data_IF_053166528379
#
_entry.id   IF_053166528379
#
_cell.length_a   1.000
_cell.length_b   1.000
_cell.length_c   1.000
_cell.angle_alpha   90.00
_cell.angle_beta   90.00
_cell.angle_gamma   90.00
#
_symmetry.space_group_name_H-M   'P 1'
#
loop_
_entity.id
_entity.type
_entity.pdbx_description
1 polymer ?
#
# COMPACT_ATOMS: atom_id res chain seq x y z
N UNK A 1 10.43 -21.73 -6.29
CA UNK A 1 8.82 -21.75 -5.71
C UNK A 1 8.62 -20.53 -4.97
N UNK A 2 7.72 -19.37 -5.10
CA UNK A 2 7.78 -18.36 -4.16
C UNK A 2 6.90 -18.93 -3.35
N UNK A 3 7.14 -18.06 -2.05
CA UNK A 3 6.24 -18.91 -1.06
C UNK A 3 5.13 -18.23 -1.02
N UNK A 4 3.42 -19.15 -0.84
CA UNK A 4 2.59 -18.84 -0.76
C UNK A 4 2.48 -17.05 0.65
N UNK A 5 1.37 -16.34 0.24
CA UNK A 5 1.28 -15.43 1.12
C UNK A 5 1.21 -16.26 2.83
N UNK A 6 0.62 -16.71 2.56
CA UNK A 6 0.10 -17.46 4.31
C UNK A 6 1.38 -17.86 4.73
N UNK A 7 2.07 -18.61 3.99
CA UNK A 7 3.56 -19.19 4.32
C UNK A 7 4.58 -17.90 5.21
N UNK A 8 4.46 -17.02 3.68
CA UNK A 8 4.90 -15.31 4.37
C UNK A 8 4.97 -14.66 5.37
N UNK A 9 3.70 -14.56 5.72
CA UNK A 9 2.64 -14.19 6.79
C UNK A 9 3.32 -14.65 8.24
N UNK A 10 3.05 -16.17 8.31
CA UNK A 10 3.58 -17.17 9.19
C UNK A 10 4.87 -17.34 9.62
N UNK A 11 5.85 -17.31 8.63
CA UNK A 11 6.94 -16.90 8.92
C UNK A 11 7.49 -15.84 8.97
N UNK A 12 7.05 -14.55 8.85
CA UNK A 12 7.13 -13.47 9.32
C UNK A 12 6.51 -12.96 10.74
N UNK A 13 5.82 -13.31 11.08
CA UNK A 13 5.22 -13.63 12.83
C UNK A 13 6.41 -14.18 13.45
N UNK A 14 6.68 -15.03 13.56
CA UNK A 14 7.89 -16.46 14.04
C UNK A 14 9.05 -15.48 13.34
N UNK A 15 9.87 -14.58 12.56
CA UNK A 15 10.43 -13.48 12.62
C UNK A 15 10.57 -12.54 14.00
N UNK A 16 9.09 -11.95 13.78
CA UNK A 16 8.84 -10.75 14.39
C UNK A 16 8.52 -11.06 15.63
N UNK A 17 8.36 -12.18 16.50
CA UNK A 17 8.03 -12.78 17.56
C UNK A 17 6.82 -12.39 18.01
N UNK A 18 5.75 -12.18 17.11
CA UNK A 18 4.75 -11.35 17.68
C UNK A 18 4.09 -11.90 17.97
N UNK A 19 3.06 -12.56 18.62
CA UNK A 19 1.80 -13.33 18.41
C UNK A 19 0.63 -13.60 17.68
N UNK A 20 0.82 -12.79 17.04
CA UNK A 20 0.01 -11.80 15.34
C UNK A 20 -0.76 -10.97 15.82
N UNK A 21 -0.54 -10.49 16.81
CA UNK A 21 -0.66 -8.62 17.03
C UNK A 21 -0.18 -8.03 16.28
N UNK A 22 -0.87 -7.21 15.48
CA UNK A 22 -0.45 -6.25 14.27
C UNK A 22 0.39 -5.39 14.88
N UNK A 23 -0.26 -5.01 16.27
CA UNK A 23 0.39 -3.44 16.88
C UNK A 23 2.34 -3.84 17.34
N UNK A 24 2.42 -5.37 17.64
CA UNK A 24 3.48 -5.45 17.67
C UNK A 24 4.26 -5.80 16.91
N UNK A 25 3.72 -6.90 15.82
CA UNK A 25 4.07 -6.24 14.32
C UNK A 25 5.02 -5.32 14.16
N UNK A 26 4.20 -4.14 14.15
CA UNK A 26 4.62 -3.07 13.71
C UNK A 26 5.75 -2.11 14.72
N UNK A 27 5.67 -2.24 15.94
CA UNK A 27 6.43 -2.10 17.03
C UNK A 27 7.73 -2.88 16.82
N UNK A 28 7.68 -4.09 16.53
CA UNK A 28 8.74 -5.19 16.15
C UNK A 28 9.70 -4.34 15.16
N UNK A 29 8.83 -4.10 13.98
CA UNK A 29 9.61 -3.96 12.82
C UNK A 29 10.16 -2.41 13.02
N UNK A 30 9.55 -1.10 13.25
CA UNK A 30 10.70 -0.46 13.88
C UNK A 30 11.52 -0.57 14.82
N UNK A 31 11.82 -1.39 16.00
CA UNK A 31 13.25 -1.64 16.67
C UNK A 31 13.91 -2.27 16.30
N UNK A 32 13.58 -3.16 14.75
CA UNK A 32 14.16 -3.83 13.79
C UNK A 32 14.99 -2.84 13.04
N UNK A 33 14.45 -1.40 12.03
CA UNK A 33 14.75 -0.56 12.06
C UNK A 33 15.79 0.04 12.59
N UNK A 34 15.18 0.32 13.78
CA UNK A 34 16.22 1.25 14.66
C UNK A 34 17.82 0.73 14.91
N UNK A 35 17.71 -0.96 15.35
CA UNK A 35 18.56 -1.49 15.47
C UNK A 35 19.57 -1.72 14.57
N UNK A 36 19.13 -1.61 13.20
CA UNK A 36 19.79 -2.47 11.64
C UNK A 36 20.98 -1.02 11.45
N UNK A 37 20.00 0.03 12.02
CA UNK A 37 21.38 1.36 11.59
C UNK A 37 22.01 1.85 12.93
N UNK A 38 21.79 0.88 13.93
CA UNK A 38 22.92 1.14 14.97
C UNK A 38 23.88 0.24 14.60
N UNK A 39 23.90 -1.38 14.49
CA UNK A 39 24.56 -2.57 14.76
C UNK A 39 24.71 -3.36 13.78
N UNK A 40 23.93 -2.63 12.06
CA UNK A 40 24.12 -3.52 11.33
C UNK A 40 23.01 -4.51 10.93
N UNK A 41 23.04 -5.17 9.56
CA UNK A 41 22.38 -5.86 9.31
C UNK A 41 22.43 -7.60 10.01
N UNK A 42 22.08 -8.29 10.90
CA UNK A 42 21.87 -9.63 10.83
C UNK A 42 21.40 -10.71 10.37
N UNK A 43 21.34 -11.84 10.47
CA UNK A 43 20.91 -13.00 9.51
C UNK A 43 19.62 -12.68 9.38
N UNK A 44 18.96 -12.98 10.95
CA UNK A 44 17.25 -12.76 10.72
C UNK A 44 16.89 -11.52 10.34
N UNK A 45 17.38 -10.23 10.63
CA UNK A 45 17.17 -8.92 9.48
C UNK A 45 17.45 -9.15 8.09
N UNK A 46 18.43 -9.81 7.81
CA UNK A 46 18.21 -10.15 6.07
C UNK A 46 17.23 -11.21 5.68
N UNK A 47 16.96 -12.20 6.57
CA UNK A 47 15.80 -13.06 6.10
C UNK A 47 14.11 -11.97 6.44
N UNK A 48 14.17 -11.36 7.25
CA UNK A 48 12.79 -10.36 7.15
C UNK A 48 12.71 -9.73 5.95
N UNK A 49 14.18 -9.04 5.60
CA UNK A 49 13.81 -7.85 3.85
C UNK A 49 13.78 -8.87 3.13
N UNK A 50 13.95 -10.49 2.77
CA UNK A 50 14.04 -11.25 2.06
C UNK A 50 12.32 -11.80 1.63
N UNK A 51 11.66 -11.77 3.08
CA UNK A 51 10.18 -12.21 2.98
C UNK A 51 9.40 -11.15 2.90
N UNK A 52 9.56 -10.52 3.86
CA UNK A 52 9.39 -8.89 3.36
C UNK A 52 8.59 -8.20 1.79
N UNK A 53 7.65 -8.05 1.58
CA UNK A 53 7.38 -7.09 0.28
C UNK A 53 8.07 -6.12 0.28
N UNK A 54 8.42 -6.10 -0.97
CA UNK A 54 9.29 -4.73 -1.50
C UNK A 54 9.07 -4.80 -2.49
N UNK A 55 9.22 -3.53 -3.29
CA UNK A 55 9.27 -2.91 -4.84
C UNK A 55 9.51 -3.63 -6.10
N UNK A 56 10.47 -5.19 -5.69
CA UNK A 56 10.80 -6.28 -6.81
C UNK A 56 9.75 -6.63 -7.00
N UNK A 57 8.97 -7.05 -6.35
CA UNK A 57 7.57 -7.83 -6.33
C UNK A 57 6.62 -7.07 -7.60
N UNK A 58 6.52 -5.65 -7.51
CA UNK A 58 5.54 -4.99 -8.49
C UNK A 58 6.17 -4.28 -9.49
N UNK A 59 5.78 -4.72 -10.77
CA UNK A 59 6.07 -4.41 -12.08
C UNK A 59 4.98 -3.74 -12.33
N UNK A 60 5.27 -2.25 -12.61
CA UNK A 60 4.55 -1.25 -13.10
C UNK A 60 4.18 -1.61 -14.38
N UNK A 61 2.50 -1.32 -14.70
CA UNK A 61 2.18 -1.53 -15.84
C UNK A 61 2.04 -0.28 -16.42
N UNK A 62 1.45 0.65 -15.56
CA UNK A 62 1.00 2.09 -16.52
C UNK A 62 0.89 2.71 -15.13
N UNK A 63 0.97 4.77 -15.67
CA UNK A 63 0.83 5.28 -14.33
C UNK A 63 -0.48 6.06 -14.83
N UNK A 64 -0.97 5.75 -13.59
CA UNK A 64 -2.52 6.33 -13.65
C UNK A 64 -2.79 7.67 -13.23
N UNK A 65 -1.64 8.36 -12.15
CA UNK A 65 -1.91 9.75 -12.21
C UNK A 65 -0.77 10.08 -11.34
N UNK A 66 -0.84 11.62 -11.65
CA UNK A 66 0.29 12.20 -10.70
C UNK A 66 -0.57 13.13 -9.39
N UNK A 67 -1.35 12.25 -8.80
CA UNK A 67 -1.70 13.49 -7.67
C UNK A 67 -1.35 14.74 -6.61
N UNK A 68 -1.71 15.15 -6.04
CA UNK A 68 -1.12 16.28 -5.27
C UNK A 68 0.03 15.74 -4.55
N UNK A 69 -0.48 14.56 -3.83
CA UNK A 69 0.68 14.24 -2.41
C UNK A 69 1.33 12.70 -3.46
N UNK A 70 1.65 12.44 -4.53
CA UNK A 70 2.03 11.53 -4.79
C UNK A 70 1.66 10.57 -6.10
N UNK A 71 2.76 9.75 -6.66
CA UNK A 71 2.88 9.36 -7.95
C UNK A 71 1.83 8.17 -7.67
N UNK A 72 0.63 7.86 -8.58
CA UNK A 72 -0.26 6.21 -8.47
C UNK A 72 0.25 5.61 -9.60
N UNK A 73 0.66 4.58 -9.78
CA UNK A 73 0.96 3.28 -10.09
C UNK A 73 -0.01 2.56 -10.75
N UNK A 74 -0.50 1.74 -11.65
CA UNK A 74 -0.87 0.04 -11.80
C UNK A 74 0.38 -0.39 -11.86
N UNK A 75 0.22 -1.47 -11.15
CA UNK A 75 1.39 -2.39 -11.12
C UNK A 75 0.98 -3.76 -11.55
N UNK A 76 1.59 -4.79 -11.50
CA UNK A 76 1.05 -6.41 -11.88
C UNK A 76 2.22 -6.95 -10.54
N UNK A 77 1.33 -7.57 -9.68
CA UNK A 77 1.85 -8.43 -8.52
C UNK A 77 2.35 -10.16 -9.23
N UNK A 78 4.36 -9.89 -9.06
CA UNK A 78 4.86 -10.95 -9.26
C UNK A 78 4.56 -11.78 -8.40
N UNK A 79 4.12 -12.12 -7.81
CA UNK A 79 4.00 -13.75 -6.65
C UNK A 79 2.37 -13.99 -7.00
N UNK A 80 1.49 -13.23 -7.02
CA UNK A 80 -0.06 -13.95 -7.26
C UNK A 80 -0.75 -13.54 -8.99
N UNK A 81 0.32 -12.61 -9.62
CA UNK A 81 -0.24 -12.33 -10.86
C UNK A 81 -1.02 -11.28 -11.05
N UNK A 82 -1.90 -10.59 -10.08
CA UNK A 82 -2.92 -9.64 -10.09
C UNK A 82 -2.44 -8.99 -10.25
N UNK A 83 -3.25 -7.59 -10.78
CA UNK A 83 -3.00 -6.25 -10.54
C UNK A 83 -3.77 -5.79 -9.48
N UNK A 84 -3.20 -4.19 -9.08
CA UNK A 84 -2.92 -3.40 -8.04
C UNK A 84 -2.31 -1.99 -8.42
N UNK A 85 -2.94 -1.12 -7.45
CA UNK A 85 -2.46 0.21 -7.39
C UNK A 85 -1.42 0.62 -6.57
N UNK A 86 -0.16 1.22 -6.69
CA UNK A 86 0.46 1.45 -5.85
C UNK A 86 0.94 3.36 -5.88
N UNK A 87 0.66 3.99 -4.83
CA UNK A 87 0.50 5.15 -4.27
C UNK A 87 1.95 5.33 -3.72
N UNK A 88 2.85 6.01 -4.38
CA UNK A 88 4.05 6.19 -3.64
C UNK A 88 4.51 8.34 -3.60
N UNK A 89 4.66 8.10 -2.52
CA UNK A 89 4.86 9.39 -1.63
C UNK A 89 6.02 9.73 -1.01
N UNK A 90 6.73 10.89 -1.80
CA UNK A 90 8.03 12.05 -1.01
C UNK A 90 8.24 11.76 0.64
N UNK A 91 8.91 11.34 0.70
CA UNK A 91 9.12 11.58 2.66
C UNK A 91 9.11 12.96 3.12
N UNK A 92 10.30 13.75 2.40
CA UNK A 92 10.50 15.34 2.26
C UNK A 92 9.60 16.16 1.81
N UNK A 93 8.28 15.56 1.23
CA UNK A 93 7.13 16.08 0.57
C UNK A 93 6.22 15.67 2.28
N UNK A 94 5.96 14.82 2.59
CA UNK A 94 4.71 14.55 3.80
C UNK A 94 5.31 15.52 4.89
N UNK A 95 7.02 15.43 5.22
CA UNK A 95 8.06 16.22 6.81
C UNK A 95 7.00 17.81 6.39
N UNK A 96 7.38 18.79 4.60
CA UNK A 96 6.46 19.66 4.55
C UNK A 96 5.20 19.92 4.69
N UNK A 97 4.42 19.23 4.41
CA UNK A 97 2.91 19.22 4.34
C UNK A 97 2.17 18.23 5.36
N UNK A 98 2.79 18.31 6.74
CA UNK A 98 2.24 17.09 7.17
C UNK A 98 0.95 17.57 7.95
N UNK A 99 0.48 18.77 8.00
CA UNK A 99 -1.38 19.22 8.38
C UNK A 99 -2.11 18.99 7.34
N UNK A 100 -1.65 18.15 5.84
CA UNK A 100 -2.73 18.06 5.33
C UNK A 100 -2.42 16.76 4.20
N UNK A 101 -0.86 16.01 4.85
CA UNK A 101 -1.10 14.69 4.07
C UNK A 101 -0.37 13.49 5.41
N UNK A 102 -1.15 12.45 5.67
CA UNK A 102 -1.19 12.09 6.90
C UNK A 102 -1.06 10.56 6.07
N UNK A 103 0.02 10.15 5.44
CA UNK A 103 0.02 8.96 5.13
C UNK A 103 -0.38 7.24 5.97
N UNK A 104 -0.10 7.83 7.36
CA UNK A 104 -0.22 6.83 8.03
C UNK A 104 -1.81 6.69 8.36
N UNK A 105 -2.83 7.80 8.62
CA UNK A 105 -4.11 7.89 8.72
C UNK A 105 -4.86 6.91 7.57
N UNK A 106 -4.22 7.29 5.74
CA UNK A 106 -4.64 6.49 4.61
C UNK A 106 -4.54 5.10 5.06
N UNK A 107 -3.26 4.65 5.28
CA UNK A 107 -3.00 3.29 5.29
C UNK A 107 -3.72 2.67 6.40
N UNK A 108 -3.69 3.41 7.70
CA UNK A 108 -5.37 3.13 8.75
C UNK A 108 -6.28 2.60 8.09
N UNK A 109 -6.97 3.36 7.03
CA UNK A 109 -8.38 3.48 6.60
C UNK A 109 -8.18 2.58 5.87
N UNK A 110 -7.68 2.04 5.23
CA UNK A 110 -7.18 1.16 4.10
C UNK A 110 -6.93 -0.34 4.60
N UNK A 111 -6.23 -0.24 6.12
CA UNK A 111 -6.43 -1.55 6.76
C UNK A 111 -7.26 -1.98 7.20
N UNK A 112 -7.96 -0.96 7.67
CA UNK A 112 -9.46 -1.16 8.86
C UNK A 112 -10.61 -1.59 7.71
N UNK A 113 -10.86 -1.28 6.16
CA UNK A 113 -11.33 -1.68 5.26
C UNK A 113 -11.33 -3.21 5.18
N UNK A 114 -9.77 -3.65 4.89
CA UNK A 114 -9.46 -4.89 4.66
C UNK A 114 -9.93 -5.81 5.65
N UNK A 115 -10.13 -5.44 7.19
CA UNK A 115 -10.42 -6.00 8.93
C UNK A 115 -11.42 -6.45 8.46
N UNK A 116 -12.37 -5.38 8.27
CA UNK A 116 -13.92 -5.30 8.57
C UNK A 116 -14.16 -6.18 7.20
N UNK A 117 -13.60 -6.15 5.94
CA UNK A 117 -14.28 -6.75 4.22
C UNK A 117 -15.65 -5.27 3.97
N UNK A 118 -14.72 -4.49 4.11
CA UNK A 118 -15.56 -3.27 3.69
C UNK A 118 -15.64 -2.98 2.02
N UNK A 119 -17.06 -2.94 1.33
CA UNK A 119 -17.14 -2.78 -0.16
C UNK A 119 -16.88 -1.61 -0.56
N UNK A 120 -16.74 -0.55 0.50
CA UNK A 120 -17.04 0.30 -0.11
C UNK A 120 -15.62 1.69 -0.41
N UNK A 121 -14.49 0.94 0.30
CA UNK A 121 -13.18 1.25 0.33
C UNK A 121 -11.85 0.37 0.08
N UNK A 122 -10.99 0.73 -1.07
CA UNK A 122 -10.04 -0.57 -1.51
C UNK A 122 -9.42 -1.20 -0.62
N UNK A 123 -8.86 -2.49 -0.29
CA UNK A 123 -8.35 -2.93 0.47
C UNK A 123 -6.83 -3.20 0.65
N UNK A 124 -6.10 -2.34 1.27
CA UNK A 124 -4.44 -2.65 1.79
C UNK A 124 -3.80 -4.00 1.38
N UNK A 125 -3.32 -4.19 0.55
CA UNK A 125 -2.03 -5.73 0.39
C UNK A 125 -0.89 -5.08 1.43
N UNK A 126 -0.47 -4.07 0.70
CA UNK A 126 0.36 -3.59 1.96
C UNK A 126 1.07 -2.35 1.83
N UNK A 127 1.67 -2.24 3.11
CA UNK A 127 2.44 -0.94 3.03
C UNK A 127 3.93 -1.06 3.46
N UNK A 128 5.52 -0.56 2.82
CA UNK A 128 6.30 -0.10 2.84
C UNK A 128 6.76 0.95 2.84
N UNK A 129 8.09 1.28 2.90
CA UNK A 129 9.05 2.17 3.00
C UNK A 129 9.83 2.19 2.47
N UNK A 130 10.53 3.24 1.34
CA UNK A 130 12.07 3.26 0.83
C UNK A 130 13.22 4.41 1.95
N UNK A 131 14.25 4.45 1.29
CA UNK A 131 14.96 5.80 2.23
C UNK A 131 14.41 6.70 2.07
N UNK A 132 13.67 7.54 0.25
CA UNK A 132 13.50 7.83 0.37
C UNK A 132 11.77 8.50 -0.20
N UNK A 133 10.93 7.17 -0.24
CA UNK A 133 9.28 7.15 -0.34
C UNK A 133 8.75 6.16 0.55
N UNK A 134 7.43 6.56 0.91
CA UNK A 134 6.29 5.93 0.99
C UNK A 134 6.03 5.08 -0.20
N UNK A 135 5.25 4.08 0.72
CA UNK A 135 4.56 3.52 -0.98
C UNK A 135 3.33 2.49 -0.09
N UNK A 136 2.29 2.86 -0.55
CA UNK A 136 0.67 1.83 -0.38
C UNK A 136 0.36 1.32 -1.73
N UNK A 137 0.32 -0.12 -1.11
CA UNK A 137 -0.06 -0.76 -2.44
C UNK A 137 -1.84 -1.71 -2.09
N UNK A 138 -2.63 -1.25 -2.84
CA UNK A 138 -4.06 -1.49 -2.41
C UNK A 138 -4.52 -2.34 -3.84
N UNK A 139 -5.89 -2.82 -3.85
CA UNK A 139 -6.65 -3.18 -4.69
C UNK A 139 -7.19 -1.99 -6.14
N UNK A 140 -6.78 -2.46 -7.35
CA UNK A 140 -7.24 -1.79 -8.59
C UNK A 140 -9.08 -1.50 -8.71
N UNK A 141 -9.08 -0.42 -8.50
CA UNK A 141 -10.57 -0.09 -8.73
C UNK A 141 -10.78 -0.22 -10.78
N UNK A 142 -10.98 -0.69 -11.48
CA UNK A 142 -11.35 -0.75 -12.73
C UNK A 142 -12.29 0.15 -13.71
N UNK A 143 -13.30 0.41 -12.47
CA UNK A 143 -14.30 1.32 -12.91
C UNK A 143 -14.09 2.66 -13.15
N UNK A 144 -12.68 2.75 -12.86
CA UNK A 144 -12.19 4.45 -13.10
C UNK A 144 -12.64 5.34 -11.76
N UNK A 145 -12.70 6.67 -12.17
CA UNK A 145 -13.54 7.60 -11.13
C UNK A 145 -14.70 8.23 -12.05
N UNK A 146 -15.65 8.93 -10.77
CA UNK A 146 -16.75 9.79 -11.47
C UNK A 146 -16.71 10.81 -12.43
N UNK A 147 -15.24 11.55 -12.38
CA UNK A 147 -15.06 12.43 -13.11
C UNK A 147 -14.42 11.68 -14.78
N UNK A 148 -14.37 10.33 -14.90
CA UNK A 148 -13.98 9.78 -16.42
C UNK A 148 -15.26 9.70 -16.56
N UNK A 149 -16.65 8.95 -15.83
CA UNK A 149 -17.81 8.91 -16.21
C UNK A 149 -18.23 10.12 -16.43
N UNK A 150 -17.93 11.50 -15.94
CA UNK A 150 -18.84 12.94 -16.51
C UNK A 150 -17.96 13.30 -18.01
N UNK A 151 -17.07 12.92 -17.69
CA UNK A 151 -16.27 13.51 -19.31
C UNK A 151 -16.50 12.89 -20.20
N UNK A 152 -17.02 11.44 -19.90
CA UNK A 152 -17.65 10.40 -20.76
C UNK A 152 -19.04 11.04 -21.42
N UNK A 153 -19.73 11.35 -20.34
CA UNK A 153 -20.85 11.97 -21.01
C UNK A 153 -21.16 12.38 -21.75
N UNK A 154 -21.88 12.63 -22.90
CA UNK A 154 -22.38 13.47 -24.16
C UNK A 154 -23.09 14.20 -23.78
N UNK A 155 -23.01 15.09 -22.47
CA UNK A 155 -24.42 15.99 -22.14
C UNK A 155 -23.54 17.01 -21.77
N UNK A 156 -21.85 17.05 -21.85
CA UNK A 156 -21.06 18.44 -21.38
C UNK A 156 -21.62 18.64 -19.45
N UNK A 157 -21.61 17.32 -18.94
CA UNK A 157 -21.63 16.88 -17.32
C UNK A 157 -23.02 17.75 -17.21
N UNK A 158 -24.33 17.39 -17.86
CA UNK A 158 -25.16 17.43 -17.32
C UNK A 158 -25.84 15.94 -16.86
N UNK A 159 -25.68 15.73 -15.46
CA UNK A 159 -26.38 14.35 -14.82
C UNK A 159 -28.22 14.44 -15.39
N UNK A 160 -28.27 13.60 -15.70
CA UNK A 160 -30.13 13.30 -15.65
C UNK A 160 -30.70 12.52 -14.47
N UNK A 161 -31.81 13.69 -14.13
CA UNK A 161 -32.09 13.89 -12.43
C UNK A 161 -32.85 12.71 -12.23
N UNK A 162 -32.94 11.18 -12.97
CA UNK A 162 -33.60 10.49 -12.61
C UNK A 162 -32.85 8.58 -12.16
N UNK A 163 -31.63 9.63 -11.83
CA UNK A 163 -30.51 8.13 -11.41
C UNK A 163 -29.89 8.47 -10.02
N UNK A 164 -30.54 9.25 -8.99
CA UNK A 164 -30.01 9.50 -7.70
C UNK A 164 -31.44 8.63 -6.99
N UNK A 165 -30.70 7.68 -6.92
CA UNK A 165 -31.47 6.18 -5.70
C UNK A 165 -31.42 6.54 -4.15
#
# INVERSE_FOLDING_TARGET
MSLSWTKRKSRLQELLKSHGNEEEDELAQDRLLHGQSVIGKTSRTIEIDTIKLQDRYFKVVGKLDYGQFGVIDVVKCGLDGRVYVRKTIEKKFVLRAREHCSPQLERDILRLATTTNSRWVPHLLCAFQTPTHLKLVMDYAEGGTLWDVLESSALDGRIWRTSIV
#
